data_IF_193761154417
#
_entry.id   IF_193761154417
#
_cell.length_a   1.000
_cell.length_b   1.000
_cell.length_c   1.000
_cell.angle_alpha   90.00
_cell.angle_beta   90.00
_cell.angle_gamma   90.00
#
_symmetry.space_group_name_H-M   'P 1'
#
loop_
_entity.id
_entity.type
_entity.pdbx_description
1 polymer ?
#
# COMPACT_ATOMS: atom_id res chain seq x y z
N UNK A 1 48.50 14.09 14.90
CA UNK A 1 46.56 13.86 14.24
C UNK A 1 46.05 12.30 14.32
N UNK A 2 46.01 12.22 15.87
CA UNK A 2 44.90 10.74 16.32
C UNK A 2 44.10 10.80 15.43
N UNK A 3 44.16 9.60 14.18
CA UNK A 3 43.20 9.06 13.82
C UNK A 3 41.64 8.64 14.94
N UNK A 4 40.21 9.50 14.32
CA UNK A 4 39.05 9.45 15.14
C UNK A 4 38.82 7.70 15.60
N UNK A 5 38.52 7.48 16.24
CA UNK A 5 37.86 6.13 16.88
C UNK A 5 36.81 5.41 16.19
N UNK A 6 36.97 4.39 15.79
CA UNK A 6 36.21 3.85 15.07
C UNK A 6 34.77 3.49 15.95
N UNK A 7 33.46 3.94 14.76
CA UNK A 7 32.29 4.18 15.86
C UNK A 7 31.88 2.90 15.86
N UNK A 8 31.07 2.90 17.50
CA UNK A 8 30.37 2.18 18.40
C UNK A 8 29.92 0.26 17.39
N UNK A 9 30.33 -0.60 17.82
CA UNK A 9 29.66 -1.77 16.93
C UNK A 9 28.18 -1.40 17.27
N UNK A 10 27.40 -2.00 15.78
CA UNK A 10 25.77 -1.86 15.90
C UNK A 10 25.28 -2.97 16.46
N UNK A 11 24.20 -2.65 17.37
CA UNK A 11 23.68 -3.65 17.67
C UNK A 11 23.39 -4.88 17.29
N UNK A 12 23.51 -6.31 17.04
CA UNK A 12 23.14 -7.50 16.10
C UNK A 12 21.77 -7.73 16.92
N UNK A 13 21.20 -7.07 15.61
CA UNK A 13 19.57 -7.08 14.96
C UNK A 13 19.36 -8.74 15.47
N UNK A 14 18.62 -9.21 16.26
CA UNK A 14 18.18 -11.35 16.19
C UNK A 14 17.08 -11.01 15.11
N UNK A 15 17.36 -11.12 14.17
CA UNK A 15 16.40 -10.89 12.66
C UNK A 15 15.42 -12.00 12.58
N UNK A 16 14.20 -12.34 12.52
CA UNK A 16 13.62 -13.62 12.27
C UNK A 16 13.63 -13.66 10.96
N UNK A 17 13.94 -15.12 10.19
CA UNK A 17 13.69 -15.34 9.10
C UNK A 17 12.69 -14.70 7.97
N UNK A 18 11.69 -14.24 8.73
CA UNK A 18 10.40 -13.66 8.33
C UNK A 18 10.06 -11.86 8.27
N UNK A 19 11.21 -10.98 8.60
CA UNK A 19 11.21 -9.55 8.73
C UNK A 19 11.13 -8.97 7.62
N UNK A 20 10.81 -8.16 6.81
CA UNK A 20 10.71 -7.65 5.37
C UNK A 20 12.17 -6.52 5.85
N UNK A 21 11.59 -5.65 6.94
CA UNK A 21 12.41 -4.35 7.64
C UNK A 21 12.47 -4.27 9.18
N UNK A 22 13.58 -4.39 9.36
CA UNK A 22 13.63 -3.88 11.00
C UNK A 22 14.89 -2.79 11.01
N UNK A 23 14.42 -1.99 11.96
CA UNK A 23 15.13 -0.51 11.95
C UNK A 23 15.33 -0.35 13.53
N UNK A 24 15.95 -0.03 14.30
CA UNK A 24 16.43 0.09 16.05
C UNK A 24 16.68 1.31 15.53
N UNK A 25 16.33 2.83 16.64
CA UNK A 25 17.23 3.99 17.03
C UNK A 25 18.04 4.69 15.71
N UNK A 26 16.79 4.52 14.68
CA UNK A 26 17.40 5.25 13.66
C UNK A 26 17.52 6.74 13.72
N UNK A 27 18.96 7.37 13.56
CA UNK A 27 18.82 8.83 13.69
C UNK A 27 19.10 9.93 12.60
N UNK A 28 19.38 10.75 11.84
CA UNK A 28 19.92 11.66 11.15
C UNK A 28 19.29 12.92 11.02
N UNK A 29 20.73 13.79 11.03
CA UNK A 29 20.75 14.86 11.22
C UNK A 29 21.18 15.95 9.71
N UNK A 30 20.51 16.85 9.58
CA UNK A 30 21.83 18.06 8.59
C UNK A 30 21.90 19.32 9.54
N UNK A 31 23.01 19.51 9.54
CA UNK A 31 23.40 20.68 10.10
C UNK A 31 22.71 20.42 11.79
N UNK A 32 21.64 21.50 12.03
CA UNK A 32 21.16 21.98 12.90
C UNK A 32 19.26 21.11 13.44
N UNK A 33 19.30 20.33 12.14
CA UNK A 33 17.79 20.10 11.80
C UNK A 33 18.26 18.45 12.07
N UNK A 34 17.48 17.88 13.09
CA UNK A 34 17.32 16.60 13.44
C UNK A 34 15.91 16.24 12.73
N UNK A 35 16.44 15.12 11.28
CA UNK A 35 15.13 15.27 10.33
C UNK A 35 14.91 13.40 11.19
N UNK A 36 15.52 12.56 11.51
CA UNK A 36 15.08 11.84 12.25
C UNK A 36 16.03 11.50 13.19
N UNK A 37 15.36 11.48 14.38
CA UNK A 37 15.85 11.78 16.08
C UNK A 37 15.99 10.14 16.63
N UNK A 38 14.56 9.13 16.81
CA UNK A 38 14.59 8.21 17.37
C UNK A 38 13.40 7.15 16.28
N UNK A 39 13.57 6.47 15.79
CA UNK A 39 12.65 5.89 15.06
C UNK A 39 13.13 4.49 15.08
N UNK A 40 12.30 3.85 15.81
CA UNK A 40 12.26 2.13 15.50
C UNK A 40 11.09 1.20 14.89
N UNK A 41 11.10 0.54 14.50
CA UNK A 41 9.98 -0.01 13.32
C UNK A 41 10.51 -1.17 12.47
N UNK A 42 9.24 -1.86 12.42
CA UNK A 42 9.18 -3.32 11.96
C UNK A 42 8.28 -3.40 10.52
N UNK A 43 8.63 -3.99 9.52
CA UNK A 43 7.77 -4.19 8.11
C UNK A 43 7.74 -5.73 8.40
N UNK A 44 6.64 -6.27 8.50
CA UNK A 44 6.86 -7.97 8.18
C UNK A 44 7.19 -8.12 6.65
N UNK A 45 7.58 -9.21 6.63
CA UNK A 45 7.30 -10.27 5.11
C UNK A 45 5.77 -10.53 4.85
N UNK A 46 5.17 -10.44 3.74
CA UNK A 46 3.87 -10.70 3.71
C UNK A 46 2.61 -9.56 3.96
N UNK A 47 3.25 -8.26 4.25
CA UNK A 47 2.10 -7.42 4.99
C UNK A 47 2.41 -5.83 4.47
N UNK A 48 1.55 -5.53 4.01
CA UNK A 48 1.45 -3.65 3.81
C UNK A 48 1.38 -2.79 5.09
N UNK A 49 2.91 -2.14 5.58
CA UNK A 49 2.68 -1.48 6.82
C UNK A 49 2.78 0.11 6.37
N UNK A 50 1.73 0.77 6.05
CA UNK A 50 1.95 2.04 6.50
C UNK A 50 3.07 2.82 7.12
N UNK A 51 3.20 4.27 6.53
CA UNK A 51 4.06 5.37 7.51
C UNK A 51 3.43 6.74 7.46
N UNK A 52 2.80 6.73 8.65
CA UNK A 52 1.94 7.77 8.77
C UNK A 52 2.22 9.49 9.20
N UNK A 53 2.49 10.57 9.13
CA UNK A 53 3.00 11.15 9.56
C UNK A 53 2.67 12.70 9.10
N UNK A 54 2.58 14.26 10.02
CA UNK A 54 2.55 14.96 9.20
C UNK A 54 3.80 15.36 7.74
N UNK A 55 4.11 16.45 7.35
CA UNK A 55 4.41 17.11 6.40
C UNK A 55 5.83 17.41 7.28
N UNK A 56 7.31 17.26 6.49
CA UNK A 56 8.47 17.38 7.90
C UNK A 56 8.48 16.71 9.26
N UNK A 57 7.80 15.59 8.91
CA UNK A 57 7.92 14.80 10.20
C UNK A 57 9.07 13.73 9.82
N UNK A 58 9.66 13.30 8.96
CA UNK A 58 11.16 12.79 8.58
C UNK A 58 10.42 12.06 7.72
N UNK A 59 9.33 10.98 7.11
CA UNK A 59 8.88 9.85 6.35
C UNK A 59 9.65 9.94 5.46
N UNK A 60 9.93 11.05 4.32
CA UNK A 60 11.01 11.40 3.29
C UNK A 60 12.48 10.77 3.68
N UNK A 61 13.38 11.53 4.65
CA UNK A 61 14.29 11.04 5.01
C UNK A 61 14.81 9.66 5.69
N UNK A 62 13.66 9.11 6.61
CA UNK A 62 13.64 7.64 6.76
C UNK A 62 13.52 6.96 5.31
N UNK A 63 12.86 7.01 4.83
CA UNK A 63 12.70 6.17 3.57
C UNK A 63 13.78 5.88 2.55
N UNK A 64 14.37 7.12 2.81
CA UNK A 64 16.08 7.09 2.33
C UNK A 64 16.70 6.30 3.08
N UNK A 65 17.24 6.17 4.32
CA UNK A 65 18.07 5.49 4.68
C UNK A 65 17.59 4.34 4.97
N UNK A 66 16.13 3.67 4.99
CA UNK A 66 16.13 2.58 4.65
C UNK A 66 16.19 1.82 3.14
N UNK A 67 15.99 2.69 1.85
CA UNK A 67 16.38 2.54 0.69
C UNK A 67 17.84 2.43 0.51
N UNK A 68 18.32 2.59 1.57
CA UNK A 68 19.92 2.68 1.51
C UNK A 68 20.59 3.95 0.76
N UNK A 69 20.02 4.58 0.37
CA UNK A 69 20.57 5.95 -0.05
C UNK A 69 21.16 7.24 0.71
N UNK A 70 20.72 7.11 2.13
CA UNK A 70 21.24 7.49 2.89
C UNK A 70 21.70 6.96 4.47
N UNK A 71 22.94 7.41 4.93
CA UNK A 71 23.40 6.71 5.78
C UNK A 71 23.34 7.40 6.96
N UNK A 72 21.95 6.73 8.15
CA UNK A 72 22.09 6.71 9.39
C UNK A 72 23.47 7.64 9.76
N UNK A 73 23.46 8.45 10.96
CA UNK A 73 24.05 8.99 11.60
C UNK A 73 24.23 7.94 13.37
N UNK A 74 23.05 7.39 13.69
CA UNK A 74 22.68 6.31 14.90
C UNK A 74 22.27 5.11 14.47
N UNK A 75 21.58 4.33 15.13
CA UNK A 75 21.16 3.03 14.95
C UNK A 75 21.39 2.01 13.98
N UNK A 76 20.61 0.98 14.07
CA UNK A 76 20.72 -0.22 12.42
C UNK A 76 19.78 -0.46 11.99
N UNK A 77 19.61 -0.94 10.96
CA UNK A 77 18.44 -1.62 9.50
C UNK A 77 18.94 -2.82 9.18
N UNK A 78 17.81 -3.73 9.37
CA UNK A 78 18.10 -5.07 8.42
C UNK A 78 16.85 -4.75 7.35
N UNK A 79 17.13 -5.06 6.04
CA UNK A 79 16.31 -5.71 4.75
C UNK A 79 16.54 -6.56 4.28
N UNK A 80 15.34 -7.55 4.50
CA UNK A 80 15.25 -9.29 4.13
C UNK A 80 16.18 -9.77 5.16
N UNK A 81 16.89 -9.41 6.39
CA UNK A 81 18.00 -10.19 6.77
C UNK A 81 19.11 -9.89 6.62
N UNK A 82 19.46 -8.72 6.09
CA UNK A 82 21.00 -8.01 5.41
C UNK A 82 21.11 -7.06 6.15
N UNK A 83 22.12 -6.77 7.20
CA UNK A 83 22.76 -5.11 7.67
C UNK A 83 22.66 -4.24 6.29
N UNK A 84 21.90 -3.31 5.98
CA UNK A 84 22.08 -2.33 5.34
C UNK A 84 22.71 -1.09 5.33
N UNK A 85 23.28 -1.11 6.72
CA UNK A 85 24.59 0.06 6.34
C UNK A 85 25.40 -0.70 5.88
N UNK A 86 25.95 -1.99 6.37
CA UNK A 86 27.76 -2.41 6.14
C UNK A 86 27.25 -3.36 5.14
N UNK A 87 26.27 -3.87 4.22
CA UNK A 87 26.25 -4.19 3.16
C UNK A 87 24.93 -3.72 2.05
N UNK A 88 25.02 -2.40 1.60
CA UNK A 88 24.07 -1.68 1.08
C UNK A 88 23.95 -2.10 -0.46
N UNK A 89 24.92 -2.87 -1.22
CA UNK A 89 24.75 -3.40 -2.60
C UNK A 89 23.96 -4.68 -2.52
N UNK A 90 23.87 -5.65 -1.29
CA UNK A 90 22.99 -6.52 -1.18
C UNK A 90 21.89 -6.19 -1.12
N UNK A 91 21.63 -4.69 0.12
CA UNK A 91 20.56 -4.74 1.00
C UNK A 91 19.38 -4.32 -1.05
N UNK A 92 20.35 -3.75 -1.19
CA UNK A 92 19.64 -2.84 -2.37
C UNK A 92 18.84 -4.03 -3.82
N UNK A 93 19.33 -5.16 -3.69
CA UNK A 93 19.14 -6.12 -4.63
C UNK A 93 17.92 -6.81 -4.02
N UNK A 94 17.42 -6.88 -2.69
CA UNK A 94 16.33 -7.61 -2.37
C UNK A 94 15.26 -5.61 -2.02
N UNK A 95 15.17 -5.09 -2.46
CA UNK A 95 14.67 -3.64 -2.75
C UNK A 95 13.97 -3.00 -3.85
N UNK A 96 12.91 -2.71 -3.97
CA UNK A 96 12.15 -2.16 -4.40
C UNK A 96 12.32 -0.51 -4.32
N UNK A 97 12.59 0.60 -4.92
CA UNK A 97 12.21 2.06 -4.22
C UNK A 97 11.16 2.23 -5.07
N UNK A 98 10.08 3.99 -4.73
CA UNK A 98 9.49 4.20 -5.71
C UNK A 98 9.44 5.45 -4.81
N UNK A 99 10.35 6.37 -5.21
CA UNK A 99 10.03 7.51 -4.98
C UNK A 99 9.12 8.45 -5.14
N UNK A 100 8.50 9.72 -4.50
CA UNK A 100 7.50 10.65 -4.17
C UNK A 100 7.90 11.69 -5.47
N UNK A 101 9.10 12.03 -5.55
CA UNK A 101 9.57 12.67 -7.21
C UNK A 101 9.60 11.44 -8.52
N UNK A 102 9.65 11.63 -9.10
CA UNK A 102 9.53 10.65 -10.50
C UNK A 102 10.19 11.53 -11.81
N UNK A 103 11.44 10.62 -11.33
CA UNK A 103 12.58 11.03 -11.49
C UNK A 103 12.33 9.66 -12.72
N UNK A 104 12.15 10.04 -14.31
CA UNK A 104 11.82 9.35 -15.54
C UNK A 104 12.82 10.27 -16.54
N UNK A 105 13.53 8.75 -17.21
CA UNK A 105 14.65 9.29 -18.14
C UNK A 105 13.82 9.68 -19.57
N UNK A 106 13.34 11.01 -19.50
CA UNK A 106 12.84 11.29 -20.45
C UNK A 106 12.41 10.83 -21.87
N UNK A 107 14.41 10.79 -22.45
CA UNK A 107 14.07 10.91 -23.65
C UNK A 107 14.06 8.78 -23.86
N UNK A 108 14.62 8.05 -23.05
CA UNK A 108 14.47 6.45 -23.24
C UNK A 108 12.87 6.03 -23.44
N UNK A 109 12.49 5.00 -24.04
CA UNK A 109 11.56 4.49 -24.11
C UNK A 109 10.90 4.00 -22.58
N UNK A 110 9.67 3.67 -22.75
CA UNK A 110 9.25 2.71 -21.72
C UNK A 110 9.57 1.64 -20.98
N UNK A 111 9.88 0.58 -22.25
CA UNK A 111 10.43 -0.72 -22.26
C UNK A 111 12.33 -0.90 -22.13
N UNK A 112 12.73 0.56 -22.89
CA UNK A 112 13.89 0.64 -22.28
C UNK A 112 14.45 0.71 -21.08
N UNK A 113 13.71 1.99 -20.19
CA UNK A 113 14.12 1.97 -19.22
C UNK A 113 13.94 0.88 -18.13
N UNK A 114 12.71 0.08 -18.69
CA UNK A 114 12.78 -1.06 -17.40
C UNK A 114 13.39 -2.48 -17.90
N UNK A 115 13.55 -2.42 -19.08
CA UNK A 115 15.05 -3.56 -19.92
C UNK A 115 16.11 -2.91 -19.30
N UNK A 116 16.89 -1.46 -19.31
CA UNK A 116 17.80 -1.71 -18.42
C UNK A 116 18.41 -1.59 -17.19
N UNK A 117 16.95 -1.58 -16.57
CA UNK A 117 17.56 -1.78 -14.87
C UNK A 117 17.62 -3.37 -14.72
N UNK A 118 16.62 -3.80 -15.44
CA UNK A 118 16.67 -5.61 -15.29
C UNK A 118 17.93 -5.78 -15.69
N UNK A 119 18.74 -5.65 -16.51
CA UNK A 119 19.99 -5.94 -16.75
C UNK A 119 21.05 -5.25 -15.65
N UNK A 120 20.87 -4.36 -14.86
CA UNK A 120 21.32 -3.75 -13.93
C UNK A 120 21.40 -4.41 -12.45
N UNK A 121 20.71 -5.15 -12.62
CA UNK A 121 19.97 -6.22 -11.55
C UNK A 121 20.23 -7.40 -12.20
N UNK A 122 20.96 -7.80 -13.10
CA UNK A 122 21.59 -9.08 -13.64
C UNK A 122 21.15 -9.88 -14.27
N UNK A 123 20.03 -9.65 -14.65
CA UNK A 123 19.02 -10.54 -15.66
C UNK A 123 19.66 -10.07 -17.58
N UNK A 124 19.84 -11.43 -18.44
CA UNK A 124 20.29 -11.75 -19.32
C UNK A 124 19.36 -10.54 -20.58
N UNK A 125 19.89 -10.32 -21.41
CA UNK A 125 19.30 -9.33 -22.30
C UNK A 125 17.68 -9.80 -22.75
N UNK A 126 17.78 -11.03 -22.75
CA UNK A 126 16.11 -11.60 -23.39
C UNK A 126 15.51 -11.97 -22.43
N UNK A 127 15.76 -11.78 -20.74
CA UNK A 127 14.87 -11.82 -20.02
C UNK A 127 14.82 -10.59 -19.17
N UNK A 128 15.18 -9.56 -19.78
CA UNK A 128 15.30 -8.27 -19.03
C UNK A 128 14.47 -7.20 -20.01
N UNK A 129 14.37 -8.03 -21.23
CA UNK A 129 12.94 -7.39 -22.85
C UNK A 129 11.69 -8.03 -22.08
N UNK A 130 11.81 -9.17 -21.97
CA UNK A 130 10.81 -10.13 -21.69
C UNK A 130 9.96 -9.85 -20.51
N UNK A 131 10.86 -9.29 -19.36
CA UNK A 131 10.36 -8.75 -18.05
C UNK A 131 10.01 -7.33 -18.14
N UNK A 132 10.38 -6.55 -19.04
CA UNK A 132 10.41 -5.10 -19.13
C UNK A 132 8.72 -5.17 -20.25
N UNK A 133 8.22 -6.20 -21.15
CA UNK A 133 7.12 -6.64 -21.18
C UNK A 133 5.73 -6.98 -20.62
N UNK A 134 6.33 -8.00 -19.16
CA UNK A 134 5.31 -8.09 -18.22
C UNK A 134 5.36 -6.64 -17.07
N UNK A 135 6.41 -6.30 -17.02
CA UNK A 135 5.46 -5.47 -16.05
C UNK A 135 4.67 -4.47 -16.66
N UNK A 136 5.13 -3.59 -18.38
CA UNK A 136 4.13 -2.96 -18.31
C UNK A 136 3.28 -3.25 -19.17
N UNK A 137 2.68 -4.64 -19.42
CA UNK A 137 1.39 -4.87 -19.17
C UNK A 137 0.54 -4.99 -17.68
N UNK A 138 1.71 -5.29 -16.78
CA UNK A 138 1.11 -5.61 -15.72
C UNK A 138 0.77 -4.02 -15.20
N UNK A 139 1.11 -2.90 -15.37
CA UNK A 139 1.27 -1.60 -15.02
C UNK A 139 0.31 -0.96 -16.12
N UNK A 140 -0.43 -1.45 -17.29
CA UNK A 140 -1.12 -1.16 -18.55
C UNK A 140 -0.67 0.42 -19.06
N UNK A 141 0.34 0.04 -19.81
CA UNK A 141 1.52 0.59 -20.57
C UNK A 141 1.72 0.02 -21.47
N UNK A 142 1.00 -0.71 -22.14
CA UNK A 142 1.76 -1.56 -23.35
C UNK A 142 1.83 -1.18 -24.89
N UNK A 143 0.68 -0.31 -24.83
CA UNK A 143 0.64 0.54 -25.44
C UNK A 143 1.69 2.03 -25.74
N UNK A 144 2.40 2.29 -24.50
CA UNK A 144 3.63 3.01 -24.71
C UNK A 144 4.33 2.66 -24.30
N UNK A 145 4.89 1.20 -24.82
CA UNK A 145 6.25 0.41 -24.51
C UNK A 145 7.65 1.59 -25.25
N UNK A 146 7.13 1.32 -26.31
CA UNK A 146 7.89 2.07 -27.21
C UNK A 146 7.94 3.72 -27.83
N UNK A 147 7.21 4.08 -27.19
CA UNK A 147 7.35 5.75 -26.80
C UNK A 147 8.60 6.15 -25.45
N UNK A 148 9.11 7.61 -26.16
CA UNK A 148 9.51 8.10 -24.96
C UNK A 148 8.73 8.37 -23.62
N UNK A 149 9.50 8.37 -22.50
CA UNK A 149 8.72 8.42 -21.22
C UNK A 149 8.09 9.67 -20.74
N UNK A 150 8.46 10.74 -21.58
CA UNK A 150 8.49 12.09 -21.15
C UNK A 150 6.37 12.27 -21.73
N UNK A 151 6.38 11.52 -22.99
CA UNK A 151 4.71 11.37 -23.66
C UNK A 151 3.69 11.17 -22.50
N UNK A 152 4.24 10.62 -21.43
CA UNK A 152 2.96 9.46 -20.34
C UNK A 152 2.71 10.93 -19.47
N UNK A 153 1.22 10.92 -19.26
CA UNK A 153 0.61 11.56 -17.87
C UNK A 153 1.66 11.55 -16.71
N UNK A 154 0.68 12.30 -15.62
CA UNK A 154 1.18 11.94 -14.59
C UNK A 154 1.07 10.98 -13.74
N UNK A 155 -0.33 10.20 -14.10
CA UNK A 155 -0.62 9.12 -13.25
C UNK A 155 0.32 7.63 -14.17
N UNK A 156 0.37 8.21 -15.76
CA UNK A 156 1.39 7.19 -16.47
C UNK A 156 3.10 6.84 -16.19
N UNK A 157 3.55 7.90 -15.79
CA UNK A 157 4.63 7.83 -15.21
C UNK A 157 4.42 7.57 -13.76
N UNK A 158 3.79 7.80 -12.85
CA UNK A 158 3.30 6.75 -11.31
C UNK A 158 3.23 5.43 -11.67
N UNK A 159 2.59 5.27 -12.78
CA UNK A 159 2.71 3.50 -12.90
C UNK A 159 3.34 2.59 -13.32
N UNK A 160 4.33 3.74 -14.42
CA UNK A 160 5.92 3.56 -14.85
C UNK A 160 6.49 3.30 -13.83
N UNK A 161 6.81 4.17 -12.68
CA UNK A 161 7.67 4.31 -11.75
C UNK A 161 7.91 2.82 -10.55
N UNK A 162 6.19 2.71 -10.53
CA UNK A 162 6.38 1.16 -9.58
C UNK A 162 6.51 0.13 -10.45
N UNK A 163 6.25 0.17 -12.32
CA UNK A 163 6.87 -1.18 -12.21
C UNK A 163 8.64 -0.99 -12.11
N UNK A 164 9.22 0.02 -12.18
CA UNK A 164 10.67 0.40 -12.55
C UNK A 164 11.08 -0.11 -10.90
N UNK A 165 10.69 0.12 -9.83
CA UNK A 165 10.76 -0.61 -8.41
C UNK A 165 10.52 -1.93 -8.02
N UNK A 166 9.63 -2.69 -9.24
CA UNK A 166 9.30 -3.86 -9.32
C UNK A 166 10.08 -4.92 -9.89
N UNK A 167 10.55 -4.28 -11.04
CA UNK A 167 11.27 -5.18 -12.08
C UNK A 167 12.00 -6.57 -11.66
N UNK A 168 12.70 -6.32 -11.06
CA UNK A 168 13.95 -7.63 -10.32
C UNK A 168 12.89 -8.41 -9.05
N UNK A 169 11.91 -8.38 -8.56
CA UNK A 169 11.30 -9.10 -8.11
C UNK A 169 11.79 -8.70 -6.46
N UNK A 170 11.38 -7.24 -6.31
CA UNK A 170 11.93 -7.53 -4.59
C UNK A 170 11.34 -7.93 -3.62
N UNK A 171 11.95 -8.62 -2.49
CA UNK A 171 11.48 -9.20 -1.15
C UNK A 171 11.00 -7.75 -0.69
N UNK A 172 11.23 -6.66 -0.63
CA UNK A 172 11.04 -5.29 0.10
C UNK A 172 10.45 -4.31 -0.85
N UNK A 173 9.27 -3.56 -0.84
CA UNK A 173 9.30 -2.62 -1.26
C UNK A 173 8.49 -1.45 -0.57
N UNK A 174 9.43 -0.18 -0.99
CA UNK A 174 9.32 0.68 -0.02
C UNK A 174 8.64 1.93 -1.22
N UNK A 175 7.39 2.65 -0.75
CA UNK A 175 6.83 3.33 -1.84
C UNK A 175 7.02 4.89 -0.89
N UNK A 176 7.07 6.08 -1.80
CA UNK A 176 7.02 7.46 -0.97
C UNK A 176 5.84 7.81 -1.57
N UNK A 177 4.68 8.23 -1.32
CA UNK A 177 3.18 8.84 -1.86
C UNK A 177 2.75 8.13 -3.48
N UNK A 178 3.23 6.76 -3.38
CA UNK A 178 2.53 6.15 -4.42
C UNK A 178 0.99 6.33 -5.33
N UNK A 179 0.11 6.79 -4.47
CA UNK A 179 -1.04 7.35 -4.68
C UNK A 179 -1.49 8.73 -5.38
N UNK A 180 -0.34 9.86 -5.62
CA UNK A 180 -0.37 10.88 -5.91
C UNK A 180 -0.20 11.24 -6.99
N UNK A 181 -1.49 12.04 -7.40
CA UNK A 181 -1.98 12.04 -8.90
C UNK A 181 -3.12 11.03 -9.29
N UNK A 182 -3.32 9.91 -8.66
CA UNK A 182 -3.99 8.84 -9.14
C UNK A 182 -5.20 9.38 -9.10
N UNK A 183 -6.21 9.10 -10.33
CA UNK A 183 -7.42 8.89 -10.65
C UNK A 183 -8.24 7.55 -9.21
N UNK A 184 -9.48 8.04 -9.21
CA UNK A 184 -10.03 7.50 -7.64
C UNK A 184 -9.90 5.26 -8.14
N UNK A 185 -10.01 5.22 -9.45
CA UNK A 185 -9.92 3.81 -10.17
C UNK A 185 -8.77 3.16 -9.89
N UNK A 186 -7.23 4.08 -10.60
CA UNK A 186 -6.10 3.93 -10.07
C UNK A 186 -5.64 3.80 -8.62
N UNK A 187 -6.59 4.18 -8.07
CA UNK A 187 -5.84 4.22 -6.32
C UNK A 187 -6.44 2.96 -6.03
N UNK A 188 -7.15 2.69 -6.48
CA UNK A 188 -8.01 0.88 -6.32
C UNK A 188 -7.18 -0.04 -6.55
N UNK A 189 -6.76 0.15 -7.83
CA UNK A 189 -5.91 -1.08 -8.37
C UNK A 189 -4.49 -0.68 -7.85
N UNK A 190 -3.88 0.77 -7.39
CA UNK A 190 -2.06 0.48 -6.39
C UNK A 190 -2.83 -0.37 -5.24
N UNK A 191 -3.97 -0.27 -4.39
CA UNK A 191 -4.10 -0.52 -3.55
C UNK A 191 -4.56 -2.54 -3.40
N UNK A 192 -4.92 -2.78 -4.64
CA UNK A 192 -5.07 -3.85 -4.70
C UNK A 192 -3.83 -4.85 -5.00
N UNK A 193 -3.22 -3.99 -6.40
CA UNK A 193 -1.29 -4.46 -6.12
C UNK A 193 -1.07 -4.91 -5.09
N UNK A 194 -0.65 -4.04 -4.15
CA UNK A 194 0.01 -3.85 -3.18
C UNK A 194 0.03 -5.21 -2.22
N UNK A 195 -1.73 -5.65 -2.20
CA UNK A 195 -1.76 -6.41 -1.31
C UNK A 195 -1.70 -7.93 -1.90
N UNK A 196 -1.83 -7.84 -3.12
CA UNK A 196 -1.18 -9.07 -4.02
C UNK A 196 0.03 -9.19 -3.47
N UNK A 197 1.23 -8.38 -3.39
CA UNK A 197 2.42 -8.19 -3.85
C UNK A 197 2.80 -8.79 -2.40
N UNK A 198 1.40 -8.42 -1.38
CA UNK A 198 1.90 -8.63 0.19
C UNK A 198 1.61 -10.19 0.52
N UNK A 199 0.58 -10.70 -0.08
CA UNK A 199 0.05 -12.13 0.02
C UNK A 199 1.10 -13.01 -0.57
N UNK A 200 1.63 -12.58 -1.78
CA UNK A 200 2.79 -13.39 -2.00
C UNK A 200 4.30 -13.18 -1.80
N UNK A 201 4.14 -12.22 -0.41
CA UNK A 201 5.39 -12.75 0.53
C UNK A 201 6.21 -11.33 0.32
N UNK A 202 6.05 -10.13 -0.21
CA UNK A 202 6.33 -8.86 -0.34
C UNK A 202 6.00 -7.94 1.20
N UNK A 203 7.35 -7.63 1.76
CA UNK A 203 7.02 -6.51 2.66
C UNK A 203 6.86 -5.20 1.71
N UNK A 204 5.59 -4.62 2.05
CA UNK A 204 5.32 -3.35 1.46
C UNK A 204 5.20 -2.63 2.92
N UNK A 205 5.96 -0.96 2.41
CA UNK A 205 6.25 0.14 3.17
C UNK A 205 5.80 1.12 2.44
N UNK A 206 4.20 1.78 3.28
CA UNK A 206 4.35 2.76 1.80
C UNK A 206 3.89 3.76 2.93
N UNK A 207 4.43 4.96 2.59
CA UNK A 207 4.00 6.69 2.67
C UNK A 207 2.40 7.09 2.04
N UNK A 208 1.97 7.82 2.98
CA UNK A 208 0.73 8.81 2.56
C UNK A 208 0.41 9.76 3.88
N UNK A 209 -0.08 10.94 3.05
CA UNK A 209 -0.47 11.88 4.09
C UNK A 209 -1.95 11.81 4.31
N UNK A 210 -2.52 11.01 3.77
CA UNK A 210 -4.10 10.73 3.52
C UNK A 210 -4.48 9.50 4.69
N UNK A 211 -4.60 9.65 5.79
CA UNK A 211 -4.38 8.22 6.44
C UNK A 211 -6.18 7.07 6.14
N UNK A 212 -6.86 8.04 5.53
CA UNK A 212 -7.91 6.60 5.44
C UNK A 212 -7.85 6.42 3.81
N UNK A 213 -7.06 6.37 3.19
CA UNK A 213 -6.24 5.56 1.70
C UNK A 213 -5.27 4.48 2.46
N UNK A 214 -4.75 5.11 3.38
CA UNK A 214 -3.69 3.71 4.51
C UNK A 214 -4.50 2.83 5.09
N UNK A 215 -5.63 2.90 5.54
CA UNK A 215 -6.20 2.72 6.52
C UNK A 215 -6.62 1.28 5.44
N UNK A 216 -7.16 1.54 4.34
CA UNK A 216 -8.02 0.03 3.09
C UNK A 216 -7.10 -0.17 3.10
N UNK A 217 -5.58 0.13 2.51
CA UNK A 217 -4.66 -0.75 1.85
C UNK A 217 -3.49 -1.50 3.20
N UNK A 218 -3.72 -1.02 4.43
CA UNK A 218 -2.58 -1.90 5.51
C UNK A 218 -3.02 -2.52 6.22
N UNK A 219 -2.36 -3.41 6.82
CA UNK A 219 -2.05 -3.83 7.81
C UNK A 219 -2.22 -3.28 9.19
N UNK A 220 -1.23 -2.68 9.28
CA UNK A 220 -0.34 -1.92 10.17
C UNK A 220 -0.13 -0.36 9.70
N UNK A 221 -0.10 0.06 11.02
CA UNK A 221 0.82 1.75 10.80
C UNK A 221 1.63 2.33 11.54
N UNK A 222 3.04 2.49 11.14
CA UNK A 222 3.88 3.43 12.14
C UNK A 222 3.69 4.92 11.84
N UNK A 223 3.55 5.17 13.60
CA UNK A 223 3.11 7.36 13.15
C UNK A 223 4.64 7.68 13.69
N UNK A 224 4.70 8.80 12.96
CA UNK A 224 5.88 9.39 12.85
C UNK A 224 5.61 11.33 13.23
N UNK A 225 6.40 11.87 14.13
CA UNK A 225 6.08 12.72 14.81
C UNK A 225 7.04 13.23 15.14
N UNK A 226 8.11 14.63 14.43
CA UNK A 226 9.29 15.07 15.13
C UNK A 226 10.40 14.55 14.75
N UNK A 227 10.45 13.17 13.75
CA UNK A 227 11.44 12.10 13.37
C UNK A 227 11.38 11.43 14.38
N UNK A 228 10.71 11.26 15.43
CA UNK A 228 10.31 9.55 16.39
C UNK A 228 9.15 8.97 15.91
N UNK A 229 9.31 7.35 16.25
CA UNK A 229 8.23 6.64 16.54
C UNK A 229 7.70 7.34 18.06
N UNK A 230 6.48 7.65 17.56
CA UNK A 230 5.59 8.07 18.50
C UNK A 230 3.86 7.16 18.72
N UNK A 231 3.82 6.02 17.62
CA UNK A 231 3.39 4.72 18.03
C UNK A 231 3.15 3.60 16.78
N UNK A 232 2.61 2.55 16.97
CA UNK A 232 2.57 1.60 15.76
C UNK A 232 1.03 1.19 16.30
N UNK A 233 0.04 0.71 14.69
CA UNK A 233 -1.18 0.51 15.38
C UNK A 233 -1.48 -0.62 14.49
N UNK A 234 -1.95 -1.64 14.89
CA UNK A 234 -2.37 -2.86 14.03
C UNK A 234 -3.72 -2.65 13.18
N UNK A 235 -3.93 -2.62 12.34
CA UNK A 235 -4.83 -2.30 11.74
C UNK A 235 -5.67 -4.21 11.90
N UNK A 236 -6.50 -4.04 12.08
CA UNK A 236 -7.04 -5.80 11.76
C UNK A 236 -7.96 -5.84 10.49
N UNK A 237 -7.57 -7.26 9.91
CA UNK A 237 -7.84 -7.30 8.31
C UNK A 237 -9.19 -6.93 8.53
N UNK A 238 -9.46 -5.77 7.39
CA UNK A 238 -10.75 -5.80 6.77
C UNK A 238 -11.92 -6.46 6.78
N UNK A 239 -11.52 -8.15 6.63
CA UNK A 239 -12.17 -9.35 6.49
C UNK A 239 -13.08 -9.57 8.24
N UNK A 240 -12.69 -8.51 9.74
CA UNK A 240 -12.72 -9.25 10.57
C UNK A 240 -13.66 -7.31 11.39
N UNK A 241 -13.59 -6.85 10.50
CA UNK A 241 -14.54 -5.39 11.17
C UNK A 241 -15.47 -5.41 10.51
N UNK A 242 -16.17 -5.97 11.64
CA UNK A 242 -17.80 -4.93 11.16
C UNK A 242 -17.88 -3.68 10.68
N UNK A 243 -18.03 -3.31 9.28
CA UNK A 243 -18.23 -1.97 9.16
C UNK A 243 -19.81 -1.52 9.52
N UNK A 244 -19.97 -0.48 10.15
CA UNK A 244 -21.21 -0.01 10.15
C UNK A 244 -21.59 0.43 8.79
N UNK A 245 -23.11 0.11 8.29
CA UNK A 245 -23.62 0.71 7.46
C UNK A 245 -24.91 1.51 7.97
N UNK A 246 -25.36 2.54 7.46
CA UNK A 246 -26.28 3.36 7.92
C UNK A 246 -27.59 3.46 6.69
N UNK A 247 -28.58 2.83 6.76
CA UNK A 247 -29.80 2.91 5.86
C UNK A 247 -30.88 4.19 6.46
N UNK A 248 -30.99 4.98 5.42
CA UNK A 248 -32.12 5.70 5.65
C UNK A 248 -33.45 5.10 4.70
N UNK A 249 -34.53 4.92 5.73
CA UNK A 249 -35.25 4.17 5.18
C UNK A 249 -36.77 5.40 5.32
N UNK A 250 -37.51 5.55 3.74
CA UNK A 250 -38.47 6.41 3.89
C UNK A 250 -39.89 5.90 4.42
N UNK A 251 -39.89 4.34 4.98
CA UNK A 251 -41.27 4.21 5.22
C UNK A 251 -40.71 3.04 6.29
N UNK A 252 -41.59 3.19 7.39
CA UNK A 252 -41.76 2.00 8.73
C UNK A 252 -41.92 0.69 8.51
N UNK A 253 -42.84 0.27 7.63
CA UNK A 253 -42.81 -1.25 7.21
C UNK A 253 -41.84 -1.64 6.18
N UNK A 254 -41.86 -0.86 5.28
CA UNK A 254 -40.32 -1.61 4.36
C UNK A 254 -38.90 -1.58 5.36
N UNK A 255 -38.58 -1.00 6.45
CA UNK A 255 -37.42 -0.48 7.48
C UNK A 255 -37.70 -1.99 7.94
N UNK A 256 -39.24 -2.43 8.91
CA UNK A 256 -39.03 -3.44 9.56
C UNK A 256 -39.28 -5.15 8.81
N UNK A 257 -39.28 -4.83 7.95
CA UNK A 257 -39.32 -5.59 6.89
C UNK A 257 -37.90 -6.43 6.05
N UNK A 258 -36.78 -5.05 6.11
CA UNK A 258 -35.67 -5.14 6.00
C UNK A 258 -34.67 -5.68 7.42
N UNK A 259 -35.40 -5.12 8.50
CA UNK A 259 -34.58 -5.62 9.93
C UNK A 259 -34.81 -7.15 9.42
N UNK A 260 -36.09 -7.35 9.29
CA UNK A 260 -36.19 -9.40 10.20
C UNK A 260 -35.30 -10.01 9.05
N UNK A 261 -35.75 -10.08 7.43
CA UNK A 261 -34.61 -10.05 6.86
C UNK A 261 -33.34 -10.39 6.58
N UNK A 262 -32.82 -9.33 7.35
CA UNK A 262 -31.12 -8.83 7.90
C UNK A 262 -31.02 -10.07 9.17
N UNK A 263 -31.60 -9.90 10.29
CA UNK A 263 -31.73 -10.53 11.39
C UNK A 263 -31.73 -12.23 10.93
N UNK A 264 -32.69 -12.42 10.48
CA UNK A 264 -33.05 -14.28 9.44
C UNK A 264 -32.11 -14.60 8.60
N UNK A 265 -30.73 -13.50 8.64
CA UNK A 265 -29.15 -13.81 8.44
C UNK A 265 -28.13 -13.75 8.92
N UNK A 266 -28.93 -13.50 10.26
CA UNK A 266 -27.47 -13.62 11.60
C UNK A 266 -26.61 -11.99 11.67
N UNK A 267 -27.34 -10.96 10.75
CA UNK A 267 -26.46 -9.74 11.04
C UNK A 267 -27.13 -8.78 11.94
N UNK A 268 -26.26 -8.22 12.72
CA UNK A 268 -26.78 -7.25 14.08
C UNK A 268 -26.55 -6.09 13.13
N UNK A 269 -28.35 -5.50 13.52
CA UNK A 269 -29.41 -4.48 13.07
C UNK A 269 -29.88 -3.84 14.31
N UNK A 270 -29.39 -2.24 14.42
CA UNK A 270 -29.79 -1.46 15.02
C UNK A 270 -30.93 -0.71 14.88
N UNK A 271 -32.11 -0.57 15.21
CA UNK A 271 -33.06 0.27 14.18
C UNK A 271 -33.11 1.68 15.67
N UNK A 272 -32.63 2.75 14.91
CA UNK A 272 -33.05 3.63 14.71
C UNK A 272 -34.21 4.68 14.97
N UNK A 273 -34.95 5.95 14.94
CA UNK A 273 -36.24 6.20 14.73
C UNK A 273 -36.57 6.37 13.05
N UNK A 274 -35.24 6.90 12.52
CA UNK A 274 -35.27 7.08 11.28
C UNK A 274 -34.14 6.85 9.98
N UNK A 275 -33.34 5.49 10.95
CA UNK A 275 -32.68 5.16 10.31
C UNK A 275 -31.74 4.06 10.53
N UNK A 276 -31.26 2.70 10.03
CA UNK A 276 -30.63 1.88 10.40
C UNK A 276 -29.58 1.64 10.38
N UNK A 277 -28.76 1.75 11.09
CA UNK A 277 -27.51 1.51 11.79
C UNK A 277 -26.91 -0.46 11.89
N UNK A 278 -26.56 -0.83 10.39
CA UNK A 278 -26.04 -2.03 10.18
C UNK A 278 -25.09 -2.44 10.56
N UNK A 279 -24.29 -3.85 11.61
CA UNK A 279 -23.37 -3.83 11.75
C UNK A 279 -22.62 -5.21 10.56
N UNK A 280 -22.69 -5.04 9.68
CA UNK A 280 -22.43 -6.20 8.87
C UNK A 280 -20.75 -6.60 9.05
N UNK A 281 -20.29 -7.87 9.06
CA UNK A 281 -19.45 -8.67 8.87
C UNK A 281 -18.99 -8.76 7.81
N UNK A 282 -18.08 -8.48 6.64
CA UNK A 282 -17.88 -9.13 5.53
C UNK A 282 -17.65 -10.65 5.72
N UNK A 283 -18.51 -11.64 4.44
CA UNK A 283 -18.40 -12.96 4.31
C UNK A 283 -16.92 -13.24 4.24
N UNK A 284 -16.66 -14.45 4.90
CA UNK A 284 -15.08 -14.88 4.70
C UNK A 284 -14.91 -14.88 2.65
N UNK A 285 -14.10 -14.43 3.16
CA UNK A 285 -13.04 -14.72 1.18
C UNK A 285 -12.82 -15.89 0.76
N UNK A 286 -13.15 -16.88 1.52
CA UNK A 286 -13.95 -18.28 0.81
C UNK A 286 -15.20 -18.70 0.47
N UNK A 287 -16.15 -17.83 0.93
CA UNK A 287 -17.60 -17.97 0.63
C UNK A 287 -17.99 -16.72 -0.78
N UNK A 288 -16.74 -16.33 -1.53
CA UNK A 288 -16.92 -15.20 -2.45
C UNK A 288 -15.90 -15.54 -3.55
N UNK A 289 -16.53 -17.30 -4.26
CA UNK A 289 -15.65 -17.52 -5.34
C UNK A 289 -16.70 -17.02 -6.50
N UNK A 290 -16.82 -15.70 -6.44
CA UNK A 290 -17.53 -15.43 -7.95
C UNK A 290 -16.41 -13.50 -8.33
N UNK A 291 -16.05 -14.02 -9.50
CA UNK A 291 -16.07 -13.34 -10.51
C UNK A 291 -15.79 -11.61 -10.11
N UNK A 292 -14.41 -11.07 -9.78
CA UNK A 292 -14.27 -9.49 -9.46
C UNK A 292 -14.19 -9.18 -11.20
N UNK A 293 -15.39 -8.50 -11.28
CA UNK A 293 -15.34 -7.39 -12.42
C UNK A 293 -16.86 -7.01 -11.80
N UNK A 294 -17.00 -5.59 -11.54
CA UNK A 294 -18.24 -4.73 -11.59
C UNK A 294 -18.37 -4.02 -10.28
N UNK A 295 -18.05 -3.13 -10.18
CA UNK A 295 -18.54 -2.06 -9.19
C UNK A 295 -20.10 -2.11 -8.73
N UNK A 296 -21.12 -2.17 -10.10
CA UNK A 296 -22.49 -2.64 -10.04
C UNK A 296 -22.67 -4.08 -9.97
N UNK A 297 -21.81 -5.00 -10.00
CA UNK A 297 -21.99 -5.98 -9.17
C UNK A 297 -22.39 -6.35 -7.95
N UNK A 298 -21.27 -5.64 -7.38
CA UNK A 298 -21.80 -5.60 -5.65
C UNK A 298 -23.15 -5.24 -5.10
N UNK A 299 -23.56 -3.70 -5.76
CA UNK A 299 -24.71 -3.81 -5.24
C UNK A 299 -26.12 -4.74 -5.98
N UNK A 300 -26.00 -5.16 -7.01
CA UNK A 300 -26.53 -6.84 -7.44
C UNK A 300 -26.64 -7.65 -6.53
N UNK A 301 -25.33 -7.98 -5.82
CA UNK A 301 -25.19 -9.21 -5.16
C UNK A 301 -25.94 -9.18 -3.96
N UNK A 302 -25.48 -7.69 -3.26
CA UNK A 302 -25.97 -7.51 -1.83
C UNK A 302 -27.46 -7.32 -1.91
N UNK A 303 -27.91 -6.86 -2.95
CA UNK A 303 -29.78 -7.22 -3.38
C UNK A 303 -30.16 -8.92 -3.61
N UNK A 304 -29.39 -9.46 -4.28
CA UNK A 304 -29.82 -10.84 -4.36
C UNK A 304 -29.29 -11.61 -3.01
N UNK A 305 -28.41 -11.06 -2.08
CA UNK A 305 -28.27 -11.47 -0.86
C UNK A 305 -29.34 -11.22 -0.17
N UNK A 306 -30.57 -10.36 0.15
CA UNK A 306 -31.30 -9.38 0.56
C UNK A 306 -32.69 -10.24 0.06
N UNK A 307 -32.96 -10.57 -1.11
CA UNK A 307 -34.18 -11.49 -1.58
C UNK A 307 -33.96 -11.50 -2.72
N UNK A 308 -34.67 -12.64 -2.97
CA UNK A 308 -34.91 -13.24 -4.23
C UNK A 308 -35.83 -12.91 -5.25
N UNK A 309 -36.16 -11.65 -4.55
CA UNK A 309 -37.59 -10.62 -5.11
C UNK A 309 -36.67 -9.50 -5.79
N UNK A 310 -35.17 -9.22 -5.58
CA UNK A 310 -34.59 -7.73 -5.62
C UNK A 310 -34.96 -7.04 -6.59
N UNK A 311 -36.17 -7.25 -7.49
CA UNK A 311 -36.21 -6.17 -8.38
C UNK A 311 -36.69 -5.02 -7.50
N UNK A 312 -37.91 -5.35 -7.16
CA UNK A 312 -38.65 -4.16 -5.91
C UNK A 312 -37.17 -3.56 -4.91
N UNK A 313 -36.61 -3.83 -4.12
CA UNK A 313 -35.47 -3.42 -3.71
C UNK A 313 -34.44 -2.22 -4.40
N UNK A 314 -33.77 -2.59 -5.46
CA UNK A 314 -33.48 -2.11 -6.51
C UNK A 314 -33.68 -0.99 -6.74
N UNK A 315 -34.60 -0.27 -6.42
CA UNK A 315 -35.30 1.23 -6.57
C UNK A 315 -35.42 1.89 -5.48
N UNK A 316 -34.97 1.27 -4.64
CA UNK A 316 -34.56 2.47 -3.32
C UNK A 316 -33.18 2.12 -2.32
N UNK A 317 -32.09 1.19 -2.91
CA UNK A 317 -30.71 0.96 -2.48
C UNK A 317 -29.93 1.86 -3.44
N UNK A 318 -30.18 2.08 -4.68
CA UNK A 318 -29.79 2.68 -5.70
C UNK A 318 -29.55 3.92 -5.26
N UNK A 319 -30.45 5.25 -4.59
CA UNK A 319 -30.27 6.62 -4.51
C UNK A 319 -29.62 6.55 -3.43
N UNK A 320 -29.22 5.80 -2.20
CA UNK A 320 -28.74 5.83 -0.83
C UNK A 320 -27.03 5.50 -1.15
N UNK A 321 -27.17 4.35 -2.08
CA UNK A 321 -25.04 3.92 -2.25
C UNK A 321 -24.60 4.93 -2.61
N UNK A 322 -25.49 5.80 -3.70
CA UNK A 322 -24.53 7.33 -4.40
C UNK A 322 -24.57 8.37 -3.48
N UNK A 323 -24.97 8.65 -2.75
CA UNK A 323 -25.08 9.91 -1.59
C UNK A 323 -24.54 10.26 -0.71
N UNK A 324 -23.45 9.18 -0.72
CA UNK A 324 -22.03 9.52 0.08
C UNK A 324 -20.94 9.55 -0.48
N UNK A 325 -20.13 9.43 -1.69
CA UNK A 325 -19.36 9.83 -2.56
C UNK A 325 -19.04 11.17 -2.62
N UNK A 326 -19.11 11.77 -1.82
CA UNK A 326 -18.64 13.48 -2.04
C UNK A 326 -17.74 14.16 -0.74
#
# INVERSE_FOLDING_TARGET
MTAPAPPPASPVLGVAAHDGIVAHGLARSFGAVHAVRDVSLTVPAGSVTALVGPNGSGKTTLLLILATLLRPDAGAVSVAGVDAVREPVEARRRLGWMPDTLGVWEELTCHDILASLGRLYGMGKAEASARADEQLAWVELTEFAHRPARVLSRGQQQRLSLARATVHRPSVLLLDEPANGLDPAARIRLRDDLRAMAAAGTAVLVSSHVLAELEEMSDRAVFLREGATVATQEFRAADDLARPYRIAGPDPTARDTLVRALETRGLTVTAGRDQLDLLIKPPSLTDLNCHRRDHRTGVHQFAKLISPQAHQLEQFVRPILFAHVE
#
